data_IF_337955307475
#
_entry.id   IF_337955307475
#
_cell.length_a   1.000
_cell.length_b   1.000
_cell.length_c   1.000
_cell.angle_alpha   90.00
_cell.angle_beta   90.00
_cell.angle_gamma   90.00
#
_symmetry.space_group_name_H-M   'P 1'
#
loop_
_entity.id
_entity.type
_entity.pdbx_description
1 polymer ?
#
# COMPACT_ATOMS: atom_id res chain seq x y z
N UNK A 1 -65.16 -11.31 -9.37
CA UNK A 1 -64.69 -9.86 -9.62
C UNK A 1 -62.96 -10.19 -8.91
N UNK A 2 -62.75 -10.39 -10.35
CA UNK A 2 -61.00 -10.72 -10.60
C UNK A 2 -60.43 -9.76 -11.17
N UNK A 3 -59.19 -9.50 -10.23
CA UNK A 3 -58.39 -8.45 -10.27
C UNK A 3 -58.26 -7.15 -10.34
N UNK A 4 -57.07 -6.26 -9.29
CA UNK A 4 -56.08 -5.95 -10.06
C UNK A 4 -55.27 -5.96 -8.99
N UNK A 5 -54.41 -6.43 -8.70
CA UNK A 5 -53.27 -5.88 -7.26
C UNK A 5 -52.11 -5.72 -8.12
N UNK A 6 -51.85 -4.30 -8.54
CA UNK A 6 -51.70 -3.13 -8.96
C UNK A 6 -50.04 -3.36 -8.10
N UNK A 7 -48.75 -4.05 -8.64
CA UNK A 7 -47.66 -4.02 -7.90
C UNK A 7 -47.52 -2.74 -7.79
N UNK A 8 -46.53 -2.67 -6.26
CA UNK A 8 -46.00 -1.06 -6.35
C UNK A 8 -45.21 -0.85 -7.36
N UNK A 9 -44.76 0.19 -7.82
CA UNK A 9 -43.85 0.78 -8.64
C UNK A 9 -42.77 1.05 -8.03
N UNK A 10 -42.38 -0.02 -7.43
CA UNK A 10 -40.86 0.70 -7.03
C UNK A 10 -40.66 1.64 -8.11
N UNK A 11 -40.56 2.79 -7.61
CA UNK A 11 -39.81 4.26 -8.57
C UNK A 11 -38.79 4.35 -9.41
N UNK A 12 -38.93 3.91 -10.52
CA UNK A 12 -38.17 4.27 -11.39
C UNK A 12 -36.59 5.20 -11.24
N UNK A 13 -36.92 6.49 -10.76
CA UNK A 13 -36.60 6.54 -10.46
C UNK A 13 -35.69 6.22 -9.35
N UNK A 14 -35.57 5.41 -7.82
CA UNK A 14 -34.53 4.20 -7.42
C UNK A 14 -34.44 3.57 -8.38
N UNK A 15 -34.46 2.73 -9.06
CA UNK A 15 -33.57 1.98 -10.25
C UNK A 15 -32.54 3.08 -10.55
N UNK A 16 -33.17 3.59 -10.80
CA UNK A 16 -32.07 4.73 -12.00
C UNK A 16 -30.89 5.46 -11.09
N UNK A 17 -31.43 5.68 -9.68
CA UNK A 17 -30.19 6.38 -9.51
C UNK A 17 -29.27 4.57 -8.40
N UNK A 18 -29.76 3.92 -8.09
CA UNK A 18 -29.01 2.53 -7.64
C UNK A 18 -27.78 2.38 -9.15
N UNK A 19 -28.54 2.56 -10.45
CA UNK A 19 -27.76 2.10 -11.81
C UNK A 19 -26.94 3.41 -12.27
N UNK A 20 -27.23 4.28 -11.52
CA UNK A 20 -26.15 5.45 -11.67
C UNK A 20 -25.18 5.39 -10.51
N UNK A 21 -25.26 4.98 -9.50
CA UNK A 21 -24.49 4.48 -8.27
C UNK A 21 -23.33 3.36 -8.98
N UNK A 22 -23.85 2.44 -9.29
CA UNK A 22 -23.59 1.29 -9.87
C UNK A 22 -21.89 1.55 -11.24
N UNK A 23 -22.86 2.38 -11.99
CA UNK A 23 -22.02 3.01 -13.24
C UNK A 23 -20.83 3.97 -12.28
N UNK A 24 -21.04 4.84 -11.36
CA UNK A 24 -19.72 5.84 -10.45
C UNK A 24 -18.85 4.96 -10.21
N UNK A 25 -19.03 3.84 -9.41
CA UNK A 25 -18.41 2.45 -9.08
C UNK A 25 -17.46 2.00 -10.02
N UNK A 26 -18.17 1.38 -10.92
CA UNK A 26 -17.54 1.06 -12.45
C UNK A 26 -16.49 1.43 -13.01
N UNK A 27 -16.93 2.82 -13.20
CA UNK A 27 -15.81 3.95 -13.81
C UNK A 27 -14.74 4.18 -12.65
N UNK A 28 -14.62 4.24 -11.43
CA UNK A 28 -14.07 4.41 -10.52
C UNK A 28 -12.44 3.11 -10.20
N UNK A 29 -13.53 1.95 -10.34
CA UNK A 29 -12.61 0.76 -10.32
C UNK A 29 -11.93 0.70 -11.80
N UNK A 30 -12.29 1.10 -12.49
CA UNK A 30 -11.78 1.17 -14.33
C UNK A 30 -10.77 2.47 -14.07
N UNK A 31 -10.84 2.96 -13.10
CA UNK A 31 -9.48 4.11 -13.36
C UNK A 31 -8.83 3.41 -12.39
N UNK A 32 -9.19 2.48 -11.37
CA UNK A 32 -8.08 2.17 -10.27
C UNK A 32 -7.35 0.84 -11.05
N UNK A 33 -8.21 0.23 -11.97
CA UNK A 33 -7.54 -0.88 -12.65
C UNK A 33 -6.86 -0.42 -13.64
N UNK A 34 -6.70 0.95 -14.53
CA UNK A 34 -5.87 1.41 -15.39
C UNK A 34 -4.56 2.00 -14.36
N UNK A 35 -4.84 2.86 -13.25
CA UNK A 35 -3.46 3.37 -12.47
C UNK A 35 -2.58 2.01 -12.13
N UNK A 36 -3.21 0.70 -11.22
CA UNK A 36 -2.73 -0.32 -10.96
C UNK A 36 -1.78 -0.74 -12.76
N UNK A 37 -2.56 -1.15 -13.34
CA UNK A 37 -1.63 -1.64 -14.49
C UNK A 37 -0.09 -0.94 -14.91
N UNK A 38 -0.19 0.26 -15.26
CA UNK A 38 0.79 1.34 -15.40
C UNK A 38 1.38 1.38 -14.64
N UNK A 39 1.12 1.05 -12.78
CA UNK A 39 2.43 0.81 -11.72
C UNK A 39 2.59 -0.28 -12.23
N UNK A 40 2.56 -1.51 -12.47
CA UNK A 40 3.16 -2.86 -12.76
C UNK A 40 3.87 -2.96 -13.70
N UNK A 41 3.04 -2.22 -15.24
CA UNK A 41 4.38 -2.03 -16.44
C UNK A 41 5.54 -1.13 -15.78
N UNK A 42 5.31 0.24 -15.20
CA UNK A 42 7.10 0.38 -14.75
C UNK A 42 7.52 -0.30 -13.50
N UNK A 43 7.10 -0.82 -12.30
CA UNK A 43 7.55 -1.14 -11.27
C UNK A 43 7.45 -2.55 -11.27
N UNK A 44 8.65 -3.41 -12.10
CA UNK A 44 8.57 -4.72 -12.12
C UNK A 44 8.53 -5.01 -10.14
N UNK A 45 7.72 -6.46 -9.98
CA UNK A 45 7.71 -6.96 -8.52
C UNK A 45 8.45 -6.96 -7.49
N UNK A 46 9.73 -6.86 -8.10
CA UNK A 46 10.92 -6.89 -7.78
C UNK A 46 11.49 -5.29 -7.10
N UNK A 47 11.05 -4.32 -8.09
CA UNK A 47 11.22 -3.19 -7.88
C UNK A 47 10.72 -2.35 -6.70
N UNK A 48 9.31 -3.04 -6.84
CA UNK A 48 8.20 -2.80 -6.25
C UNK A 48 8.33 -2.76 -4.63
N UNK A 49 9.45 -4.07 -4.27
CA UNK A 49 9.28 -5.02 -3.00
C UNK A 49 10.49 -3.87 -2.77
N UNK A 50 11.69 -3.78 -3.18
CA UNK A 50 12.79 -2.50 -3.17
C UNK A 50 12.27 -1.11 -2.79
N UNK A 51 11.23 -0.62 -3.21
CA UNK A 51 10.55 0.61 -2.67
C UNK A 51 10.09 0.58 -1.75
N UNK A 52 9.06 -0.75 -1.50
CA UNK A 52 8.12 -0.59 -0.01
C UNK A 52 9.72 -0.80 1.08
N UNK A 53 10.59 -1.46 0.72
CA UNK A 53 11.94 -1.92 1.70
C UNK A 53 12.55 -0.74 1.79
N UNK A 54 12.35 0.17 1.71
CA UNK A 54 13.03 1.50 1.51
C UNK A 54 12.32 2.64 2.36
N UNK A 55 10.55 2.31 2.35
CA UNK A 55 9.75 3.10 3.16
C UNK A 55 9.53 2.79 4.28
N UNK A 56 10.53 2.18 4.76
CA UNK A 56 10.63 1.50 6.29
C UNK A 56 12.03 2.37 7.20
N UNK A 57 12.50 3.67 6.31
CA UNK A 57 13.27 4.61 6.40
C UNK A 57 12.80 6.34 6.20
N UNK A 58 11.53 6.04 5.87
CA UNK A 58 10.64 7.29 6.31
C UNK A 58 10.96 7.93 7.73
N UNK A 59 11.32 9.22 7.85
CA UNK A 59 11.59 10.24 9.07
C UNK A 59 10.34 10.28 9.48
N UNK A 60 9.24 10.22 8.82
CA UNK A 60 7.43 10.78 9.23
C UNK A 60 6.82 10.30 10.50
N UNK A 61 6.50 10.94 11.49
CA UNK A 61 5.97 10.40 12.88
C UNK A 61 7.12 9.61 13.49
N UNK A 62 8.74 10.47 13.75
CA UNK A 62 9.52 9.57 14.32
C UNK A 62 9.76 7.87 13.93
N UNK A 63 10.16 7.91 12.37
CA UNK A 63 10.17 6.69 11.87
C UNK A 63 9.28 5.32 11.89
N UNK A 64 8.28 5.91 12.52
CA UNK A 64 6.88 5.46 12.53
C UNK A 64 6.67 3.91 11.73
N UNK A 65 7.28 4.12 10.20
CA UNK A 65 6.72 3.47 9.64
C UNK A 65 8.17 2.31 9.44
N UNK A 66 9.42 2.43 10.65
CA UNK A 66 10.41 1.16 10.33
C UNK A 66 10.06 0.21 10.79
N UNK A 67 10.78 -1.02 10.02
CA UNK A 67 10.52 -2.28 10.31
C UNK A 67 11.87 -3.07 10.16
N UNK A 68 12.26 -3.62 11.07
CA UNK A 68 13.20 -4.28 10.61
C UNK A 68 13.57 -5.06 9.50
N UNK A 69 12.24 -6.29 9.18
CA UNK A 69 12.39 -7.30 8.53
C UNK A 69 12.80 -6.50 6.89
N UNK A 70 12.16 -5.46 7.21
CA UNK A 70 12.13 -4.95 5.75
C UNK A 70 13.58 -3.93 5.56
N UNK A 71 14.25 -3.52 6.95
CA UNK A 71 15.67 -3.06 6.67
C UNK A 71 16.25 -4.74 6.05
N UNK A 72 16.47 -5.56 6.72
CA UNK A 72 17.10 -6.52 6.39
C UNK A 72 16.98 -7.37 4.99
N UNK A 73 15.36 -7.15 4.68
CA UNK A 73 14.99 -7.17 3.35
C UNK A 73 15.27 -6.37 2.33
N UNK A 74 16.18 -4.80 2.35
CA UNK A 74 16.13 -4.01 1.90
C UNK A 74 18.10 -4.17 1.13
N UNK A 75 18.68 -4.78 2.77
CA UNK A 75 20.22 -4.87 2.65
C UNK A 75 20.32 -6.42 1.54
N UNK A 76 19.48 -7.00 1.63
CA UNK A 76 19.64 -8.58 0.53
C UNK A 76 19.71 -8.05 -0.83
N UNK A 77 19.08 -6.89 -1.26
CA UNK A 77 18.92 -6.74 -2.73
C UNK A 77 20.33 -5.66 -3.03
N UNK A 78 21.39 -5.76 -1.82
CA UNK A 78 22.73 -5.35 -2.20
C UNK A 78 23.51 -6.49 -1.63
N UNK A 79 23.82 -7.38 -2.33
CA UNK A 79 24.56 -8.73 -1.23
C UNK A 79 26.13 -8.36 -1.88
N UNK A 80 26.43 -7.27 -2.70
CA UNK A 80 27.93 -7.10 -2.56
C UNK A 80 28.43 -6.40 -1.46
N UNK A 81 27.27 -5.78 -1.01
CA UNK A 81 27.40 -4.99 0.61
C UNK A 81 27.69 -5.59 2.03
N UNK A 82 26.30 -6.19 2.08
CA UNK A 82 25.70 -7.23 3.04
C UNK A 82 26.26 -8.62 2.35
N UNK A 83 26.96 -9.53 3.57
CA UNK A 83 26.89 -10.45 3.76
C UNK A 83 25.70 -11.55 4.51
N UNK A 84 25.07 -12.22 3.46
CA UNK A 84 23.81 -13.33 4.62
C UNK A 84 24.24 -12.83 6.09
N UNK A 85 25.48 -13.73 6.56
CA UNK A 85 25.63 -14.03 7.77
C UNK A 85 25.91 -12.17 8.23
N UNK A 86 26.29 -11.44 7.99
CA UNK A 86 26.58 -10.01 8.59
C UNK A 86 24.78 -9.56 8.96
N UNK A 87 23.99 -9.92 8.42
CA UNK A 87 21.99 -9.76 8.26
C UNK A 87 21.72 -10.54 8.88
N UNK A 88 22.35 -11.80 10.04
CA UNK A 88 21.78 -12.20 10.86
C UNK A 88 21.94 -11.83 12.22
N UNK A 89 23.14 -11.24 12.25
CA UNK A 89 23.61 -10.71 13.61
C UNK A 89 23.13 -9.17 14.56
N UNK A 90 21.95 -8.60 13.55
CA UNK A 90 21.95 -6.83 14.65
C UNK A 90 20.70 -7.11 15.33
N UNK A 91 20.17 -7.60 16.47
CA UNK A 91 19.01 -7.32 16.57
C UNK A 91 19.35 -5.62 17.68
N UNK A 92 19.80 -5.96 18.36
CA UNK A 92 20.68 -4.76 19.10
C UNK A 92 21.46 -3.70 18.56
N UNK A 93 21.84 -3.98 17.25
CA UNK A 93 22.22 -2.87 16.36
C UNK A 93 21.39 -1.70 16.20
N UNK A 94 20.17 -2.48 15.25
CA UNK A 94 19.08 -1.67 14.39
C UNK A 94 18.21 -1.06 15.61
N UNK A 95 18.14 -1.14 16.62
CA UNK A 95 17.10 -0.65 17.91
C UNK A 95 18.03 0.78 18.00
N UNK A 96 19.04 0.46 18.52
CA UNK A 96 20.15 1.32 18.35
C UNK A 96 20.39 2.59 17.41
N UNK A 97 19.93 2.16 15.80
CA UNK A 97 20.07 3.06 15.42
C UNK A 97 19.19 3.65 14.62
N UNK A 98 18.09 2.96 15.08
CA UNK A 98 16.08 3.91 15.29
C UNK A 98 16.39 5.04 15.95
N UNK A 99 17.00 4.52 17.39
CA UNK A 99 16.68 5.77 19.02
C UNK A 99 17.88 6.74 18.67
N UNK A 100 19.06 6.52 17.84
CA UNK A 100 19.91 7.57 17.73
C UNK A 100 19.41 8.57 16.33
N UNK A 101 18.59 7.98 15.26
CA UNK A 101 18.59 8.29 14.25
C UNK A 101 16.65 9.83 14.91
N UNK A 102 15.78 8.84 15.50
CA UNK A 102 14.62 9.48 16.22
C UNK A 102 15.25 10.70 16.73
N UNK A 103 16.79 10.92 17.42
CA UNK A 103 17.50 11.64 18.62
C UNK A 103 17.60 12.72 18.02
N UNK A 104 18.02 12.62 16.98
CA UNK A 104 18.65 13.53 15.54
C UNK A 104 18.04 15.07 15.36
N UNK A 105 18.38 15.61 15.34
CA UNK A 105 17.80 16.90 14.71
C UNK A 105 17.91 17.01 13.29
N UNK A 106 18.40 16.58 12.59
CA UNK A 106 18.24 16.62 11.26
C UNK A 106 17.15 15.65 10.75
N UNK A 107 16.81 14.83 11.44
CA UNK A 107 15.49 13.93 10.86
C UNK A 107 14.39 14.21 11.60
N UNK A 108 14.18 15.73 12.49
CA UNK A 108 12.90 15.42 13.38
C UNK A 108 12.40 17.06 12.92
#
# INVERSE_FOLDING_TARGET
MDDMFIPQCRSRRKTQEIKNMHHRVDLFCAKIDMQLQELNNHFPEVNTELLLCVACLSPTDQFYAFNKHKLIRLAQFYPRDYSPINLLAPEDQLENYIADMCSSVEFS
#
